data_IF_126250255639
#
_entry.id   IF_126250255639
#
_cell.length_a   1.000
_cell.length_b   1.000
_cell.length_c   1.000
_cell.angle_alpha   90.00
_cell.angle_beta   90.00
_cell.angle_gamma   90.00
#
_symmetry.space_group_name_H-M   'P 1'
#
loop_
_entity.id
_entity.type
_entity.pdbx_description
1 polymer ?
#
# COMPACT_ATOMS: atom_id res chain seq x y z
N UNK A 1 21.05 12.48 16.09
CA UNK A 1 22.23 11.31 15.23
C UNK A 1 21.51 10.01 15.83
N UNK A 2 21.56 9.30 15.15
CA UNK A 2 21.51 7.67 15.08
C UNK A 2 22.48 7.28 14.50
N UNK A 3 23.52 6.00 15.55
CA UNK A 3 24.85 5.47 14.93
C UNK A 3 24.10 4.12 15.20
N UNK A 4 25.26 3.02 14.05
CA UNK A 4 25.19 2.00 14.10
C UNK A 4 26.63 1.65 13.92
N UNK A 5 26.52 0.25 14.41
CA UNK A 5 27.69 -0.90 14.04
C UNK A 5 27.06 -1.72 13.24
N UNK A 6 27.60 -1.69 12.09
CA UNK A 6 26.95 -3.02 10.56
C UNK A 6 28.21 -3.88 10.75
N UNK A 7 28.10 -5.35 10.81
CA UNK A 7 29.45 -6.25 10.50
C UNK A 7 28.72 -7.52 10.50
N UNK A 8 29.73 -8.64 10.12
CA UNK A 8 29.46 -9.56 10.03
C UNK A 8 30.01 -10.85 11.03
N UNK A 9 30.63 -10.06 12.28
CA UNK A 9 31.52 -10.92 13.31
C UNK A 9 30.45 -10.08 14.58
N UNK A 10 30.93 -11.25 15.79
CA UNK A 10 30.39 -11.43 16.57
C UNK A 10 31.46 -10.03 17.57
N UNK A 11 32.61 -10.06 17.00
CA UNK A 11 33.42 -8.39 17.55
C UNK A 11 32.59 -7.27 17.10
N UNK A 12 31.97 -7.57 16.08
CA UNK A 12 31.14 -6.34 15.35
C UNK A 12 30.01 -5.96 16.43
N UNK A 13 29.74 -6.86 16.88
CA UNK A 13 28.25 -6.72 17.94
C UNK A 13 28.79 -6.46 19.58
N UNK A 14 29.59 -7.28 19.56
CA UNK A 14 30.42 -6.98 21.08
C UNK A 14 30.81 -5.37 21.24
N UNK A 15 31.10 -4.74 20.07
CA UNK A 15 31.74 -3.67 19.63
C UNK A 15 30.22 -2.19 19.94
N UNK A 16 29.09 -2.68 19.08
CA UNK A 16 28.05 -2.32 19.00
C UNK A 16 27.19 -2.05 20.78
N UNK A 17 27.39 -3.44 21.63
CA UNK A 17 26.87 -3.15 22.97
C UNK A 17 27.76 -2.10 23.57
N UNK A 18 29.10 -2.29 23.50
CA UNK A 18 30.14 -1.43 24.42
C UNK A 18 29.64 -0.26 24.21
N UNK A 19 29.48 0.35 23.19
CA UNK A 19 29.16 1.76 22.38
C UNK A 19 27.83 2.31 22.90
N UNK A 20 27.09 1.06 23.46
CA UNK A 20 25.70 1.30 23.55
C UNK A 20 24.43 1.86 22.69
N UNK A 21 24.96 1.16 21.19
CA UNK A 21 24.53 1.59 19.81
C UNK A 21 23.58 0.14 19.20
N UNK A 22 23.18 0.78 18.56
CA UNK A 22 22.62 -0.63 17.80
C UNK A 22 23.90 -1.13 16.87
N UNK A 23 23.84 -2.61 16.58
CA UNK A 23 23.94 -3.60 16.22
C UNK A 23 23.52 -4.02 14.94
N UNK A 24 23.94 -3.95 13.79
CA UNK A 24 23.76 -4.63 12.70
C UNK A 24 23.97 -5.89 12.11
N UNK A 25 23.70 -6.96 12.39
CA UNK A 25 24.46 -8.40 11.54
C UNK A 25 24.02 -8.59 10.24
N UNK A 26 25.01 -8.41 9.43
CA UNK A 26 24.94 -8.70 8.00
C UNK A 26 25.25 -10.33 7.51
N UNK A 27 25.16 -11.21 6.59
CA UNK A 27 25.90 -12.16 6.32
C UNK A 27 25.73 -11.72 4.45
N UNK A 28 27.17 -11.55 4.39
CA UNK A 28 27.74 -10.54 3.36
C UNK A 28 27.47 -11.84 1.74
N UNK A 29 27.20 -12.82 2.20
CA UNK A 29 26.86 -14.10 0.66
C UNK A 29 25.31 -13.70 0.81
N UNK A 30 24.18 -12.80 0.76
CA UNK A 30 22.60 -12.87 0.43
C UNK A 30 22.95 -11.62 0.14
N UNK A 31 21.95 -11.25 -1.17
CA UNK A 31 21.91 -10.51 -1.95
C UNK A 31 20.90 -9.46 -1.14
N UNK A 32 20.09 -9.39 -0.48
CA UNK A 32 19.35 -8.35 -0.02
C UNK A 32 19.84 -7.65 1.34
N UNK A 33 20.97 -8.24 1.30
CA UNK A 33 21.53 -7.21 2.61
C UNK A 33 22.07 -5.42 2.86
N UNK A 34 22.06 -5.03 1.66
CA UNK A 34 22.05 -3.69 2.01
C UNK A 34 20.81 -2.74 2.43
N UNK A 35 19.35 -3.46 1.55
CA UNK A 35 18.41 -2.94 1.73
C UNK A 35 17.56 -3.45 3.55
N UNK A 36 18.52 -4.71 3.51
CA UNK A 36 17.71 -4.49 4.97
C UNK A 36 18.35 -3.65 6.26
N UNK A 37 19.74 -3.26 5.96
CA UNK A 37 20.43 -2.27 6.33
C UNK A 37 19.92 -1.01 6.58
N UNK A 38 19.52 -0.10 4.76
CA UNK A 38 18.71 1.06 4.36
C UNK A 38 17.37 1.07 5.10
N UNK A 39 16.72 -0.23 5.24
CA UNK A 39 15.25 -0.36 6.21
C UNK A 39 15.63 -0.20 7.40
N UNK A 40 16.72 -0.76 7.99
CA UNK A 40 16.41 -0.68 10.02
C UNK A 40 17.21 0.63 9.82
N UNK A 41 17.93 0.76 9.16
CA UNK A 41 18.85 2.55 9.67
C UNK A 41 17.92 3.68 9.60
N UNK A 42 16.92 3.43 8.54
CA UNK A 42 15.97 4.38 8.19
C UNK A 42 14.74 4.12 8.94
N UNK A 43 14.90 2.61 9.90
CA UNK A 43 13.40 2.49 10.84
C UNK A 43 12.16 2.78 9.87
N UNK A 44 12.17 2.20 8.76
CA UNK A 44 11.07 2.21 7.85
C UNK A 44 10.34 1.06 7.75
N UNK A 45 9.40 0.95 8.70
CA UNK A 45 8.56 -0.51 8.82
C UNK A 45 7.53 0.00 7.51
N UNK A 46 7.50 -0.36 6.67
CA UNK A 46 6.60 0.08 5.09
C UNK A 46 5.53 -0.83 5.28
N UNK A 47 4.74 -1.23 6.50
CA UNK A 47 3.47 -2.04 6.54
C UNK A 47 2.54 -1.11 7.46
N UNK A 48 1.11 -1.68 7.46
CA UNK A 48 0.19 -0.75 8.38
C UNK A 48 -1.44 -1.89 8.21
N UNK A 49 -2.01 -1.46 9.62
CA UNK A 49 -3.00 -2.35 9.35
C UNK A 49 -3.98 -1.45 9.58
N UNK A 50 -5.11 -1.81 9.36
CA UNK A 50 -6.49 -0.63 9.56
C UNK A 50 -7.75 -1.32 9.64
N UNK A 51 -8.49 -1.33 11.04
CA UNK A 51 -9.41 -1.81 11.07
C UNK A 51 -10.67 -0.59 10.87
N UNK A 52 -12.12 -0.75 10.48
CA UNK A 52 -12.88 0.44 10.46
C UNK A 52 -14.20 -0.66 10.67
N UNK A 53 -15.02 0.20 11.30
CA UNK A 53 -15.98 -0.55 11.77
C UNK A 53 -17.56 0.92 11.83
N UNK A 54 -18.55 0.33 10.92
CA UNK A 54 -19.05 1.50 10.81
C UNK A 54 -20.66 0.51 11.27
N UNK A 55 -21.79 1.06 11.18
CA UNK A 55 -23.16 0.63 10.96
C UNK A 55 -23.64 0.00 9.45
N UNK A 56 -22.67 0.25 8.21
CA UNK A 56 -23.04 -0.82 6.74
C UNK A 56 -22.10 -1.31 6.58
N UNK A 57 -20.29 -1.06 7.58
CA UNK A 57 -19.50 -2.19 7.16
C UNK A 57 -18.83 -2.26 8.40
N UNK A 58 -18.15 -3.57 8.12
CA UNK A 58 -16.93 -3.73 8.83
C UNK A 58 -15.39 -4.24 7.86
N UNK A 59 -14.28 -3.90 8.31
CA UNK A 59 -13.29 -3.91 6.70
C UNK A 59 -11.80 -3.99 7.85
N UNK A 60 -11.16 -4.86 7.53
CA UNK A 60 -9.76 -5.09 7.90
C UNK A 60 -8.90 -5.10 6.81
N UNK A 61 -8.24 -4.27 6.54
CA UNK A 61 -6.98 -3.63 5.86
C UNK A 61 -5.73 -3.97 6.36
N UNK A 62 -4.58 -4.47 5.30
CA UNK A 62 -3.35 -4.56 5.85
C UNK A 62 -2.48 -4.36 4.41
N UNK A 63 -1.34 -3.92 4.33
CA UNK A 63 -0.65 -3.35 3.45
C UNK A 63 0.92 -2.87 3.97
N UNK A 64 1.42 -4.00 2.94
CA UNK A 64 3.17 -3.82 3.07
C UNK A 64 3.61 -3.58 1.58
N UNK A 65 4.65 -2.55 1.70
CA UNK A 65 4.96 -1.79 0.48
C UNK A 65 6.33 -2.49 0.00
N UNK A 66 7.09 -3.53 0.96
CA UNK A 66 8.23 -4.14 1.08
C UNK A 66 8.26 -5.22 0.48
N UNK A 67 7.06 -5.87 0.64
CA UNK A 67 6.84 -7.47 -0.58
C UNK A 67 5.44 -7.54 -1.11
N UNK A 68 5.66 -7.80 -2.56
CA UNK A 68 4.55 -8.45 -3.03
C UNK A 68 3.41 -9.51 -2.69
N UNK A 69 3.93 -9.84 -1.78
CA UNK A 69 2.85 -11.10 -0.87
C UNK A 69 2.50 -11.31 0.59
N UNK A 70 1.06 -11.41 0.84
CA UNK A 70 0.25 -12.26 0.11
C UNK A 70 -1.05 -10.73 -0.85
N UNK A 71 -1.54 -11.30 -1.57
CA UNK A 71 -2.40 -10.40 -1.89
C UNK A 71 -3.63 -11.54 -2.11
N UNK A 72 -4.81 -10.89 -0.84
CA UNK A 72 -5.93 -11.34 -0.69
C UNK A 72 -7.03 -9.94 -0.57
N UNK A 73 -8.31 -10.25 -1.58
CA UNK A 73 -9.08 -9.55 -1.44
C UNK A 73 -10.13 -9.98 -1.38
N UNK A 74 -11.25 -9.12 -0.93
CA UNK A 74 -12.54 -9.88 -0.44
C UNK A 74 -13.50 -9.17 0.06
N UNK A 75 -14.25 -8.22 -0.77
CA UNK A 75 -14.96 -7.11 -0.83
C UNK A 75 -16.25 -7.36 -0.82
N UNK A 76 -16.38 -8.57 -1.64
CA UNK A 76 -18.07 -9.35 -2.26
C UNK A 76 -18.54 -8.29 -3.27
N UNK A 77 -17.47 -7.71 -3.95
CA UNK A 77 -17.94 -7.05 -5.21
C UNK A 77 -16.45 -7.62 -6.40
N UNK A 78 -16.95 -8.56 -7.12
CA UNK A 78 -16.13 -9.62 -7.79
C UNK A 78 -15.23 -8.53 -8.69
N UNK A 79 -15.61 -7.58 -9.62
CA UNK A 79 -14.76 -7.14 -10.05
C UNK A 79 -13.92 -5.77 -9.70
N UNK A 80 -14.73 -5.20 -8.63
CA UNK A 80 -13.73 -4.46 -7.62
C UNK A 80 -12.40 -5.24 -6.88
N UNK A 81 -12.72 -6.52 -6.56
CA UNK A 81 -11.73 -7.27 -6.42
C UNK A 81 -10.67 -7.71 -7.16
N UNK A 82 -10.80 -7.69 -8.37
CA UNK A 82 -9.71 -8.20 -9.25
C UNK A 82 -9.41 -6.78 -9.54
N UNK A 83 -10.05 -5.33 -9.06
CA UNK A 83 -9.13 -4.67 -9.73
C UNK A 83 -7.90 -3.65 -8.38
N UNK A 84 -8.44 -4.40 -7.72
CA UNK A 84 -7.88 -4.29 -6.13
C UNK A 84 -6.64 -5.11 -6.37
N UNK A 85 -7.02 -6.64 -6.73
CA UNK A 85 -5.85 -7.62 -7.24
C UNK A 85 -4.71 -6.84 -7.70
N UNK A 86 -5.29 -6.04 -9.06
CA UNK A 86 -4.37 -5.65 -10.54
C UNK A 86 -3.37 -4.33 -9.73
N UNK A 87 -4.10 -3.74 -8.92
CA UNK A 87 -3.31 -2.55 -8.22
C UNK A 87 -1.92 -3.05 -7.32
N UNK A 88 -2.38 -3.63 -7.08
CA UNK A 88 -1.30 -4.87 -5.74
C UNK A 88 -0.31 -5.72 -6.45
N UNK A 89 -0.61 -6.62 -7.31
CA UNK A 89 0.25 -6.68 -8.01
C UNK A 89 0.98 -5.92 -9.04
N UNK A 90 0.51 -5.23 -9.63
CA UNK A 90 1.09 -4.18 -10.74
C UNK A 90 2.37 -3.12 -9.49
N UNK A 91 1.80 -2.40 -8.46
CA UNK A 91 2.66 -1.84 -7.67
C UNK A 91 3.96 -2.97 -7.09
N UNK A 92 3.59 -3.83 -6.91
CA UNK A 92 4.38 -4.97 -5.88
C UNK A 92 4.56 -4.84 -5.22
N UNK A 93 3.30 -4.51 -3.99
CA UNK A 93 3.11 -4.69 -2.15
C UNK A 93 2.20 -5.68 -2.32
N UNK A 94 2.26 -5.97 -0.52
CA UNK A 94 1.21 -6.99 -0.29
C UNK A 94 -0.56 -6.27 0.09
N UNK A 95 -1.13 -5.96 -0.04
CA UNK A 95 -2.33 -6.09 0.18
C UNK A 95 -3.45 -7.50 0.33
N UNK A 96 -3.75 -7.03 2.30
CA UNK A 96 -4.94 -8.27 2.41
C UNK A 96 -6.23 -7.20 2.34
N UNK A 97 -7.50 -7.28 1.96
CA UNK A 97 -8.63 -6.46 2.50
C UNK A 97 -9.56 -7.57 2.71
N UNK A 98 -10.42 -7.49 3.89
CA UNK A 98 -11.35 -8.41 3.79
C UNK A 98 -12.66 -7.47 4.66
N UNK A 99 -13.97 -7.02 3.60
CA UNK A 99 -15.11 -6.65 4.17
C UNK A 99 -16.44 -7.09 4.17
N UNK A 100 -17.16 -6.48 5.00
CA UNK A 100 -18.60 -6.90 5.14
C UNK A 100 -18.98 -5.71 4.97
N UNK A 101 -19.61 -5.59 3.96
CA UNK A 101 -20.50 -4.94 3.86
C UNK A 101 -22.36 -5.11 3.47
N UNK A 102 -23.26 -3.73 3.38
CA UNK A 102 -24.38 -4.17 3.31
C UNK A 102 -24.93 -4.14 1.50
N UNK A 103 -24.32 -5.06 1.27
CA UNK A 103 -24.61 -5.27 -0.63
C UNK A 103 -25.63 -5.53 -0.72
N UNK A 104 -26.40 -5.58 0.57
CA UNK A 104 -28.06 -5.82 0.18
C UNK A 104 -28.88 -4.48 -0.50
N UNK A 105 -27.98 -3.36 -0.32
CA UNK A 105 -28.31 -2.27 -0.28
C UNK A 105 -28.05 -1.68 -1.78
N UNK A 106 -26.93 -1.68 -1.85
CA UNK A 106 -25.90 -1.26 -2.62
C UNK A 106 -24.60 -1.26 -2.52
N UNK A 107 -23.90 -0.95 -3.44
CA UNK A 107 -22.18 -0.90 -3.50
C UNK A 107 -21.71 0.12 -2.80
N UNK A 108 -22.53 1.66 -2.44
CA UNK A 108 -21.88 2.14 -2.44
C UNK A 108 -21.10 2.39 -1.15
N UNK A 109 -21.69 2.04 -0.17
CA UNK A 109 -20.61 2.03 1.83
C UNK A 109 -19.52 1.40 1.27
N UNK A 110 -19.64 -0.12 0.71
CA UNK A 110 -18.39 -0.60 0.54
C UNK A 110 -17.33 0.00 0.02
N UNK A 111 -17.39 -0.17 -1.10
CA UNK A 111 -16.80 0.99 -1.85
C UNK A 111 -15.74 1.75 -1.37
N UNK A 112 -16.46 2.91 -1.22
CA UNK A 112 -16.17 4.02 0.22
C UNK A 112 -15.53 3.69 1.25
N UNK A 113 -16.02 3.07 1.82
CA UNK A 113 -15.31 2.96 3.32
C UNK A 113 -13.92 1.59 3.12
N UNK A 114 -14.13 0.37 1.76
CA UNK A 114 -12.53 0.23 1.81
C UNK A 114 -12.02 1.10 0.66
N UNK A 115 -12.28 1.91 0.63
CA UNK A 115 -11.25 3.67 -0.27
C UNK A 115 -10.60 3.98 1.26
N UNK A 116 -11.32 4.39 2.01
CA UNK A 116 -10.88 4.99 3.42
C UNK A 116 -10.05 4.33 3.76
N UNK A 117 -9.95 3.06 3.88
CA UNK A 117 -8.91 2.18 4.85
C UNK A 117 -8.37 1.28 3.70
N UNK A 118 -8.23 1.37 2.86
CA UNK A 118 -6.79 1.46 1.99
C UNK A 118 -6.10 2.56 1.83
N UNK A 119 -6.50 3.79 1.76
CA UNK A 119 -6.22 5.17 2.10
C UNK A 119 -5.18 5.44 3.21
N UNK A 120 -5.91 5.26 4.04
CA UNK A 120 -5.15 5.08 5.94
C UNK A 120 -3.96 4.24 5.19
N UNK A 121 -4.42 2.87 5.05
CA UNK A 121 -3.64 2.13 5.49
C UNK A 121 -2.33 2.63 4.51
N UNK A 122 -2.41 2.91 3.30
CA UNK A 122 -0.96 3.30 2.88
C UNK A 122 -0.61 4.71 3.37
N UNK A 123 -1.03 5.87 3.86
CA UNK A 123 -0.68 7.07 4.27
C UNK A 123 0.17 6.22 5.98
N UNK A 124 -0.31 5.39 6.40
CA UNK A 124 0.37 4.78 7.55
C UNK A 124 1.57 4.19 7.39
N UNK A 125 1.34 3.28 6.23
CA UNK A 125 2.74 2.76 5.57
C UNK A 125 3.64 3.28 5.00
N UNK A 126 3.67 4.45 4.91
CA UNK A 126 4.23 5.65 3.53
C UNK A 126 4.91 6.30 4.51
N UNK A 127 4.47 6.58 6.26
CA UNK A 127 5.43 6.83 7.01
C UNK A 127 6.03 8.50 6.77
N UNK A 128 7.25 8.72 7.46
CA UNK A 128 7.99 10.12 6.70
C UNK A 128 8.23 9.93 5.24
N UNK A 129 7.99 9.05 4.54
CA UNK A 129 8.29 9.04 2.81
C UNK A 129 9.74 9.19 2.69
N UNK A 130 10.53 8.71 3.51
CA UNK A 130 11.85 8.97 3.19
C UNK A 130 12.40 7.38 2.00
N UNK A 131 13.18 7.66 1.35
CA UNK A 131 13.83 6.71 0.03
C UNK A 131 12.58 6.02 -0.52
N UNK A 132 11.37 6.45 -0.61
CA UNK A 132 10.46 6.41 -2.27
C UNK A 132 10.87 7.41 -3.23
N UNK A 133 10.15 6.56 -3.97
CA UNK A 133 9.92 7.22 -5.47
C UNK A 133 8.63 8.41 -5.01
N UNK A 134 8.34 9.64 -4.98
CA UNK A 134 7.24 10.27 -4.81
C UNK A 134 6.33 10.76 -5.68
N UNK A 135 6.69 10.70 -7.17
CA UNK A 135 6.14 10.98 -8.65
C UNK A 135 6.07 9.55 -9.29
N UNK A 136 4.81 9.64 -9.70
CA UNK A 136 4.47 8.44 -10.99
C UNK A 136 3.63 9.30 -12.07
N UNK A 137 3.16 8.46 -12.72
CA UNK A 137 4.08 8.24 -14.34
C UNK A 137 2.83 7.69 -15.05
N UNK A 138 3.24 7.43 -16.42
CA UNK A 138 2.13 7.27 -17.29
C UNK A 138 2.56 5.39 -17.83
N UNK A 139 1.39 4.88 -18.07
CA UNK A 139 1.31 3.27 -18.17
C UNK A 139 0.63 2.96 -19.48
N UNK A 140 0.54 2.54 -20.37
CA UNK A 140 -0.02 2.45 -21.39
C UNK A 140 -0.18 0.49 -21.59
N UNK A 141 -1.26 -0.15 -21.77
CA UNK A 141 -1.65 -1.75 -21.81
C UNK A 141 -2.96 -1.40 -22.82
N UNK A 142 -1.96 -2.56 -23.74
CA UNK A 142 -2.58 -2.60 -25.40
C UNK A 142 -3.09 -1.83 -26.06
N UNK A 143 -4.34 -1.64 -26.10
CA UNK A 143 -5.05 -0.41 -27.13
C UNK A 143 -5.48 0.94 -25.84
N UNK A 144 -5.11 0.83 -24.53
CA UNK A 144 -5.44 1.76 -23.63
C UNK A 144 -4.37 2.52 -23.01
N UNK A 145 -4.60 3.50 -22.89
CA UNK A 145 -3.72 4.55 -22.12
C UNK A 145 -3.92 5.19 -20.77
N UNK A 146 -3.13 4.50 -19.91
CA UNK A 146 -3.89 5.58 -18.54
C UNK A 146 -2.45 6.94 -18.37
N UNK A 147 -2.70 7.79 -17.96
CA UNK A 147 -2.07 8.58 -17.39
C UNK A 147 -2.18 9.29 -16.28
N UNK A 148 -1.45 9.09 -15.01
CA UNK A 148 -1.66 9.51 -13.86
C UNK A 148 -0.44 9.77 -13.53
N UNK A 149 -0.84 11.14 -12.30
CA UNK A 149 0.30 12.15 -12.40
C UNK A 149 0.25 12.27 -10.70
N UNK A 150 0.90 11.93 -10.16
CA UNK A 150 0.59 11.33 -8.27
C UNK A 150 2.14 12.74 -7.53
N UNK A 151 1.93 13.08 -6.60
CA UNK A 151 2.27 14.00 -5.88
C UNK A 151 2.05 13.47 -4.18
N UNK A 152 2.76 12.87 -3.70
CA UNK A 152 2.51 12.52 -2.47
C UNK A 152 2.88 13.75 -1.25
N UNK A 153 2.38 14.77 -1.54
CA UNK A 153 2.83 16.23 -0.59
C UNK A 153 1.79 16.24 0.41
N UNK A 154 1.07 15.44 1.25
CA UNK A 154 0.47 15.48 2.12
C UNK A 154 -1.08 16.68 1.89
N UNK A 155 -0.94 16.73 1.36
CA UNK A 155 -2.48 18.43 0.19
C UNK A 155 -3.21 17.22 -0.27
N UNK A 156 -4.55 16.71 0.05
CA UNK A 156 -5.35 16.05 -1.24
C UNK A 156 -5.56 17.18 -2.16
N UNK A 157 -5.63 16.41 -3.27
CA UNK A 157 -5.55 17.57 -4.60
C UNK A 157 -6.26 16.34 -5.48
N UNK A 158 -7.05 16.49 -6.31
CA UNK A 158 -8.36 15.33 -7.07
C UNK A 158 -8.55 15.65 -8.40
N UNK A 159 -8.15 15.48 -9.13
CA UNK A 159 -8.71 15.66 -10.82
C UNK A 159 -8.33 14.18 -11.50
N UNK A 160 -9.82 13.86 -12.06
CA UNK A 160 -10.36 12.55 -12.83
C UNK A 160 -10.46 13.28 -14.17
N UNK A 161 -9.94 12.91 -15.18
CA UNK A 161 -10.62 13.04 -16.93
C UNK A 161 -10.50 11.58 -17.29
N UNK A 162 -11.76 11.15 -17.65
CA UNK A 162 -12.27 9.71 -17.91
C UNK A 162 -13.96 9.64 -18.35
N UNK A 163 -14.66 8.61 -18.89
CA UNK A 163 -15.88 8.89 -19.61
C UNK A 163 -16.15 7.39 -19.75
N UNK A 164 -16.60 6.53 -18.95
CA UNK A 164 -17.44 5.70 -19.15
C UNK A 164 -18.57 5.35 -19.90
N UNK A 165 -18.73 4.43 -21.09
CA UNK A 165 -19.55 3.69 -21.56
C UNK A 165 -20.80 3.61 -21.82
N UNK A 166 -20.63 2.37 -19.83
CA UNK A 166 -21.20 1.54 -19.28
C UNK A 166 -22.01 1.68 -18.53
N UNK A 167 -22.75 1.64 -17.41
CA UNK A 167 -22.92 1.94 -16.40
C UNK A 167 -22.62 0.95 -14.92
N UNK A 168 -22.31 -0.31 -15.73
CA UNK A 168 -21.34 -1.14 -14.50
C UNK A 168 -20.65 -2.03 -15.15
N UNK A 169 -19.80 -2.39 -15.03
CA UNK A 169 -18.55 -4.08 -15.41
C UNK A 169 -18.78 -4.25 -14.18
N UNK A 170 -19.38 -5.79 -14.69
CA UNK A 170 -19.68 -6.68 -13.68
C UNK A 170 -20.26 -6.25 -12.90
N UNK A 171 -20.00 -6.52 -11.87
CA UNK A 171 -21.05 -5.74 -10.88
C UNK A 171 -20.27 -4.62 -9.88
N UNK A 172 -19.62 -3.73 -10.70
CA UNK A 172 -18.96 -2.34 -9.90
C UNK A 172 -19.58 -0.91 -10.68
N UNK A 173 -20.71 -0.14 -10.26
CA UNK A 173 -20.89 0.89 -10.71
C UNK A 173 -20.08 1.65 -11.28
N UNK A 174 -19.60 1.98 -12.08
CA UNK A 174 -18.62 3.36 -13.05
C UNK A 174 -18.72 4.61 -12.46
N UNK A 175 -19.73 4.87 -12.18
CA UNK A 175 -19.48 5.98 -11.25
C UNK A 175 -18.88 6.26 -10.09
N UNK A 176 -18.84 4.79 -9.33
CA UNK A 176 -17.84 4.65 -8.15
C UNK A 176 -16.83 4.67 -8.48
N UNK A 177 -15.98 4.02 -9.58
CA UNK A 177 -14.64 4.25 -9.91
C UNK A 177 -14.39 5.73 -9.74
N UNK A 178 -14.30 7.13 -9.75
CA UNK A 178 -14.06 8.00 -9.38
C UNK A 178 -14.27 8.43 -8.07
N UNK A 179 -15.42 7.99 -7.35
CA UNK A 179 -15.38 7.92 -5.81
C UNK A 179 -14.68 7.63 -5.03
N UNK A 180 -13.75 6.02 -5.95
CA UNK A 180 -12.94 5.56 -5.00
C UNK A 180 -11.49 6.31 -4.92
N UNK A 181 -11.59 6.99 -6.14
CA UNK A 181 -10.19 7.41 -6.12
C UNK A 181 -10.15 9.23 -5.16
N UNK A 182 -11.42 9.43 -5.12
CA UNK A 182 -11.78 11.03 -4.25
C UNK A 182 -11.69 10.39 -2.90
N UNK A 183 -12.10 9.98 -2.60
CA UNK A 183 -12.35 9.47 -0.94
C UNK A 183 -11.02 9.17 -0.58
#
# INVERSE_FOLDING_TARGET
>A
ARSYVIGDRDTDMLLAEKMKIQGIRIDPYKDDVWDKIVNTILNIDRQAEVLRKSNETEIHTRVNLSVSTPIKINTGIGFFDHMLEQLAKHSNISLEVKCKGDLHIDEHHTIEDVSITIGDALYKALSNKAGIGRYGFTLPMDDALAMVAIDLSGRPYFKFEGEFNREKIGDLPTELITHFFYT
#
